data_IF_800617277417
#
_entry.id   IF_800617277417
#
_cell.length_a   1.000
_cell.length_b   1.000
_cell.length_c   1.000
_cell.angle_alpha   90.00
_cell.angle_beta   90.00
_cell.angle_gamma   90.00
#
_symmetry.space_group_name_H-M   'P 1'
#
loop_
_entity.id
_entity.type
_entity.pdbx_description
1 polymer ?
#
# COMPACT_ATOMS: atom_id res chain seq x y z
N UNK A 1 11.38 -10.85 -14.41
CA UNK A 1 10.42 -9.70 -14.29
C UNK A 1 9.65 -10.21 -12.70
N UNK A 2 9.69 -9.22 -11.65
CA UNK A 2 9.53 -10.01 -10.12
C UNK A 2 7.50 -9.26 -10.83
N UNK A 3 6.90 -10.54 -10.14
CA UNK A 3 5.66 -9.57 -9.93
C UNK A 3 5.47 -9.73 -8.53
N UNK A 4 4.34 -8.28 -8.41
CA UNK A 4 4.52 -7.83 -6.59
C UNK A 4 2.89 -8.69 -6.69
N UNK A 5 1.85 -8.20 -7.49
CA UNK A 5 0.77 -8.89 -7.18
C UNK A 5 -0.57 -8.23 -8.78
N UNK A 6 -1.95 -8.48 -8.16
CA UNK A 6 -2.73 -7.72 -8.99
C UNK A 6 -2.57 -6.40 -8.94
N UNK A 7 -3.17 -5.46 -9.91
CA UNK A 7 -3.35 -3.91 -10.22
C UNK A 7 -2.17 -3.20 -11.04
N UNK A 8 -2.68 -1.92 -10.53
CA UNK A 8 -1.55 -1.17 -11.18
C UNK A 8 -1.12 0.10 -10.36
N UNK A 9 -1.26 0.50 -10.45
CA UNK A 9 -0.48 2.12 -9.40
C UNK A 9 0.52 1.87 -8.28
N UNK A 10 1.45 1.34 -8.44
CA UNK A 10 1.86 0.69 -6.79
C UNK A 10 3.30 1.54 -6.26
N UNK A 11 3.00 1.83 -4.69
CA UNK A 11 4.08 2.41 -3.78
C UNK A 11 4.51 1.51 -3.08
N UNK A 12 5.47 1.70 -2.55
CA UNK A 12 6.57 0.35 -2.01
C UNK A 12 7.67 1.27 -1.02
N UNK A 13 7.81 0.95 0.02
CA UNK A 13 8.59 1.55 1.38
C UNK A 13 9.26 0.40 1.66
N UNK A 14 10.22 0.31 2.24
CA UNK A 14 11.02 -0.52 3.39
C UNK A 14 10.93 -0.12 4.30
N UNK A 15 10.17 -1.25 5.32
CA UNK A 15 9.63 -1.26 6.75
C UNK A 15 10.59 -1.28 7.42
N UNK A 16 11.51 -2.56 6.99
CA UNK A 16 12.72 -3.01 8.13
C UNK A 16 13.43 -3.56 7.26
N UNK A 17 14.56 -4.18 7.68
CA UNK A 17 15.75 -4.66 6.83
C UNK A 17 15.55 -5.86 6.10
N UNK A 18 15.27 -5.88 4.58
CA UNK A 18 14.80 -6.61 3.76
C UNK A 18 13.19 -7.01 3.65
N UNK A 19 12.83 -5.68 4.61
CA UNK A 19 10.90 -6.31 4.75
C UNK A 19 10.37 -5.26 3.66
N UNK A 20 10.07 -5.24 2.60
CA UNK A 20 9.32 -4.16 1.51
C UNK A 20 7.61 -4.36 2.09
N UNK A 21 7.25 -3.49 2.09
CA UNK A 21 5.28 -3.42 2.16
C UNK A 21 5.34 -2.28 0.60
N UNK A 22 4.27 -3.18 -0.09
CA UNK A 22 3.94 -2.65 -1.42
C UNK A 22 2.35 -1.81 -1.11
N UNK A 23 1.85 -1.42 -1.76
CA UNK A 23 0.08 -0.93 -1.65
C UNK A 23 -0.32 -0.88 -3.23
N UNK A 24 -1.21 -1.45 -3.54
CA UNK A 24 -1.88 -0.97 -4.90
C UNK A 24 -2.98 -1.05 -5.52
N UNK A 25 -3.42 0.26 -6.35
CA UNK A 25 -4.47 0.58 -6.78
C UNK A 25 -4.89 -0.70 -7.08
N UNK A 26 -6.06 -0.77 -7.03
CA UNK A 26 -6.94 -1.68 -7.42
C UNK A 26 -8.70 -1.81 -7.66
N UNK A 27 -8.91 -1.87 -9.08
CA UNK A 27 -10.32 -1.79 -9.42
C UNK A 27 -11.41 -2.45 -10.18
N UNK A 28 -10.60 -3.92 -9.93
CA UNK A 28 -11.84 -5.08 -10.63
C UNK A 28 -12.58 -5.89 -9.07
N UNK A 29 -13.50 -6.64 -9.36
CA UNK A 29 -14.06 -7.30 -8.45
C UNK A 29 -14.12 -6.82 -7.33
N UNK A 30 -14.41 -7.92 -6.05
CA UNK A 30 -15.00 -7.42 -4.33
C UNK A 30 -13.92 -6.34 -4.12
N UNK A 31 -13.21 -6.13 -4.20
CA UNK A 31 -11.87 -5.67 -3.25
C UNK A 31 -11.90 -3.97 -4.37
N UNK A 32 -12.70 -3.90 -5.46
CA UNK A 32 -12.05 -2.58 -5.83
C UNK A 32 -12.44 -1.51 -5.39
N UNK A 33 -11.69 -0.11 -5.39
CA UNK A 33 -11.61 0.91 -5.02
C UNK A 33 -10.51 0.62 -3.95
N UNK A 34 -10.03 -0.17 -2.94
CA UNK A 34 -9.27 -0.28 -1.83
C UNK A 34 -7.96 -0.48 -2.15
N UNK A 35 -6.95 0.07 -1.57
CA UNK A 35 -5.61 -0.20 -1.59
C UNK A 35 -5.68 -1.75 -1.14
N UNK A 36 -4.62 -2.65 -1.92
CA UNK A 36 -4.02 -3.95 -1.43
C UNK A 36 -3.01 -3.87 -1.11
N UNK A 37 -2.76 -4.29 -0.21
CA UNK A 37 -1.46 -4.43 0.43
C UNK A 37 -0.78 -5.92 0.42
N UNK A 38 0.92 -5.78 0.33
CA UNK A 38 1.46 -6.97 0.18
C UNK A 38 2.36 -6.76 0.25
N UNK A 39 3.49 -8.48 0.90
CA UNK A 39 4.65 -7.93 1.87
C UNK A 39 5.47 -8.70 0.90
N UNK A 40 7.06 -8.29 1.00
CA UNK A 40 8.26 -8.88 0.97
C UNK A 40 9.26 -9.15 1.82
N UNK A 41 9.59 -9.96 2.49
CA UNK A 41 10.69 -10.56 3.22
C UNK A 41 12.04 -10.92 2.98
N UNK A 42 12.23 -10.44 1.71
CA UNK A 42 13.38 -10.75 0.53
C UNK A 42 13.90 -10.06 -0.23
N UNK A 43 13.97 -8.38 -0.03
CA UNK A 43 14.36 -7.56 -0.38
C UNK A 43 13.37 -7.03 -2.05
N UNK A 44 12.06 -7.59 -1.96
CA UNK A 44 11.57 -7.50 -3.09
C UNK A 44 11.35 -8.69 -4.00
N UNK A 45 12.12 -9.46 -3.61
CA UNK A 45 12.04 -10.74 -4.76
C UNK A 45 11.09 -11.78 -4.76
N UNK A 46 10.47 -12.11 -3.51
CA UNK A 46 9.46 -12.51 -3.34
C UNK A 46 7.94 -11.42 -2.82
N UNK A 47 7.16 -11.93 -2.79
CA UNK A 47 5.58 -11.27 -2.16
C UNK A 47 4.64 -12.41 -1.75
N UNK A 48 4.33 -11.92 -1.02
CA UNK A 48 2.84 -12.80 -0.02
C UNK A 48 2.12 -12.37 -1.19
N UNK A 49 0.79 -13.14 -0.62
CA UNK A 49 -0.72 -12.93 -1.06
C UNK A 49 -1.41 -11.22 -0.81
N UNK A 50 -1.60 -10.96 -1.88
CA UNK A 50 -2.37 -9.74 -1.23
C UNK A 50 -3.49 -9.30 -0.35
N UNK A 51 -3.48 -8.43 0.24
CA UNK A 51 -4.63 -8.37 1.33
C UNK A 51 -5.36 -6.90 1.18
N UNK A 52 -6.72 -6.90 1.21
CA UNK A 52 -7.86 -5.70 1.13
C UNK A 52 -7.04 -5.12 2.83
N UNK A 53 -7.29 -3.88 2.03
CA UNK A 53 -6.80 -2.79 3.51
C UNK A 53 -8.09 -2.00 3.56
N UNK A 54 -8.07 -1.29 4.85
CA UNK A 54 -9.54 -0.74 5.23
C UNK A 54 -9.39 0.79 4.43
N UNK A 55 -8.44 0.89 3.66
CA UNK A 55 -8.00 2.64 2.71
C UNK A 55 -8.69 2.30 1.47
N UNK A 56 -9.79 2.85 1.05
CA UNK A 56 -10.54 3.23 0.32
C UNK A 56 -10.14 4.68 -0.59
N UNK A 57 -9.40 4.34 -1.66
CA UNK A 57 -8.42 5.50 -2.59
C UNK A 57 -7.28 5.24 -3.22
N UNK A 58 -6.71 6.20 -3.85
CA UNK A 58 -5.64 5.78 -4.92
C UNK A 58 -5.45 6.71 -5.66
N UNK A 59 -4.02 6.79 -6.01
CA UNK A 59 -3.00 6.18 -5.95
C UNK A 59 -2.80 6.48 -4.42
N UNK A 60 -1.84 5.19 -3.79
CA UNK A 60 -0.88 5.06 -2.58
C UNK A 60 0.54 5.97 -2.77
N UNK A 61 1.07 7.02 -1.49
CA UNK A 61 2.25 7.16 -1.66
C UNK A 61 2.51 6.92 -0.13
N UNK A 62 4.03 6.06 0.27
CA UNK A 62 4.58 5.26 1.44
C UNK A 62 5.20 6.39 1.86
N UNK A 63 5.53 6.81 3.00
CA UNK A 63 6.54 6.86 4.06
C UNK A 63 6.79 6.54 5.33
N UNK A 64 7.94 6.16 5.51
CA UNK A 64 8.83 5.45 6.69
C UNK A 64 8.81 6.87 7.37
N UNK A 65 8.03 7.22 8.11
CA UNK A 65 8.54 8.17 9.47
C UNK A 65 9.66 8.35 10.36
N UNK A 66 9.86 8.62 10.97
CA UNK A 66 11.25 8.90 12.05
C UNK A 66 11.31 7.83 13.14
N UNK A 67 9.57 7.65 13.59
CA UNK A 67 9.48 6.89 14.47
C UNK A 67 9.34 5.44 13.87
N UNK A 68 9.39 4.74 12.82
CA UNK A 68 9.16 3.67 12.39
C UNK A 68 7.64 3.22 11.68
N UNK A 69 6.86 4.39 12.23
CA UNK A 69 5.38 4.11 11.77
C UNK A 69 5.30 4.85 10.04
N UNK A 70 4.47 3.87 9.51
CA UNK A 70 4.10 4.35 8.45
C UNK A 70 3.07 5.24 7.56
N UNK A 71 3.44 6.24 7.19
CA UNK A 71 2.30 6.93 6.62
C UNK A 71 1.83 6.82 4.96
N UNK A 72 0.87 6.62 4.97
CA UNK A 72 0.03 6.22 3.72
C UNK A 72 -0.60 7.51 3.19
N UNK A 73 -0.91 7.98 1.89
CA UNK A 73 -0.99 9.38 1.84
C UNK A 73 -1.96 9.14 0.55
N UNK A 74 -2.84 9.19 0.19
CA UNK A 74 -3.94 8.73 -0.98
C UNK A 74 -4.69 9.59 -1.50
N UNK A 75 -5.32 9.57 -2.45
CA UNK A 75 -6.41 10.15 -3.69
C UNK A 75 -7.46 9.88 -3.18
N UNK A 76 -8.55 10.93 -2.56
CA UNK A 76 -10.17 10.46 -1.82
C UNK A 76 -10.92 10.79 -2.89
N UNK A 77 -11.36 9.90 -4.02
CA UNK A 77 -11.89 10.25 -4.97
C UNK A 77 -13.47 10.16 -5.33
N UNK A 78 -14.17 10.70 -3.67
CA UNK A 78 -15.55 10.53 -3.81
C UNK A 78 -15.65 11.94 -2.62
N UNK A 79 -17.30 11.93 -2.86
CA UNK A 79 -17.45 13.35 -1.86
C UNK A 79 -17.13 13.33 -0.42
N UNK A 80 -16.64 14.08 0.24
CA UNK A 80 -15.56 15.06 0.03
C UNK A 80 -14.63 14.75 -0.60
N UNK A 81 -14.28 15.09 -1.78
CA UNK A 81 -13.07 14.79 -2.30
C UNK A 81 -11.98 15.61 -2.06
N UNK A 82 -10.57 15.02 -1.90
CA UNK A 82 -9.55 15.49 -1.62
C UNK A 82 -8.08 14.19 -1.16
N UNK A 83 -7.48 14.69 -0.61
CA UNK A 83 -5.90 13.45 -0.52
C UNK A 83 -6.41 13.43 1.07
N UNK A 84 -5.91 12.45 1.23
CA UNK A 84 -5.95 11.93 2.85
C UNK A 84 -5.30 11.05 2.91
N UNK A 85 -5.02 10.81 4.24
CA UNK A 85 -3.65 10.25 5.22
C UNK A 85 -3.79 9.22 6.17
N UNK A 86 -3.44 8.23 6.50
CA UNK A 86 -3.53 7.14 7.07
C UNK A 86 -1.79 6.68 7.66
N UNK A 87 -1.78 6.92 8.94
CA UNK A 87 -0.75 6.54 9.56
C UNK A 87 -0.75 5.20 10.50
N UNK A 88 0.08 4.56 10.24
CA UNK A 88 0.04 2.69 10.87
C UNK A 88 1.35 2.84 11.84
N UNK A 89 0.88 2.34 13.15
CA UNK A 89 2.06 2.26 14.13
C UNK A 89 2.71 0.82 13.97
N UNK A 90 1.96 -0.77 13.39
CA UNK A 90 2.57 -1.68 13.06
C UNK A 90 2.75 -2.06 12.42
N UNK A 91 2.80 -0.88 10.71
CA UNK A 91 3.51 -0.80 9.42
C UNK A 91 2.39 -1.54 8.74
N UNK A 92 1.40 -1.86 8.51
CA UNK A 92 0.48 -3.00 8.33
C UNK A 92 -0.31 -1.87 7.94
#
# INVERSE_FOLDING_TARGET
MVEIGKGDETALVEVSSNEVLAMSRYTSGDDAGYLLSTRSHDGGLTWSSQTKTNVWGFPAHLLKLSDDRILCSYGFRKSPMGIRAVISDDGV
#
